data_IF_109683667038
#
_entry.id   IF_109683667038
#
_cell.length_a   1.000
_cell.length_b   1.000
_cell.length_c   1.000
_cell.angle_alpha   90.00
_cell.angle_beta   90.00
_cell.angle_gamma   90.00
#
_symmetry.space_group_name_H-M   'P 1'
#
loop_
_entity.id
_entity.type
_entity.pdbx_description
1 polymer ?
#
# COMPACT_ATOMS: atom_id res chain seq x y z
N UNK A 1 14.87 -34.86 3.45
CA UNK A 1 14.58 -34.66 2.01
C UNK A 1 13.38 -32.97 2.14
N UNK A 2 13.59 -31.61 1.68
CA UNK A 2 13.01 -30.89 1.94
C UNK A 2 13.08 -30.46 0.04
N UNK A 3 11.74 -31.03 -0.19
CA UNK A 3 11.46 -30.75 -1.69
C UNK A 3 11.99 -29.59 -2.66
N UNK A 4 12.37 -29.83 -3.74
CA UNK A 4 13.17 -29.18 -5.10
C UNK A 4 11.75 -27.79 -5.01
N UNK A 5 11.07 -27.65 -4.47
CA UNK A 5 9.75 -26.53 -4.51
C UNK A 5 10.26 -25.12 -3.58
N UNK A 6 9.92 -23.77 -3.86
CA UNK A 6 9.73 -22.71 -3.36
C UNK A 6 9.14 -22.79 -1.80
N UNK A 7 9.78 -22.13 -0.90
CA UNK A 7 9.09 -22.34 0.41
C UNK A 7 7.71 -21.53 0.60
N UNK A 8 6.94 -22.82 1.04
CA UNK A 8 5.46 -22.03 1.42
C UNK A 8 5.61 -21.14 2.28
N UNK A 9 7.06 -21.10 3.38
CA UNK A 9 6.81 -20.09 4.76
C UNK A 9 7.46 -18.87 4.44
N UNK A 10 7.17 -17.46 4.89
CA UNK A 10 8.12 -16.54 5.39
C UNK A 10 9.91 -17.21 5.86
N UNK A 11 10.42 -16.69 4.89
CA UNK A 11 12.00 -17.32 5.25
C UNK A 11 13.20 -16.24 5.58
N UNK A 12 13.71 -15.97 6.51
CA UNK A 12 14.92 -14.83 6.60
C UNK A 12 15.21 -14.40 5.14
N UNK A 13 15.46 -14.68 4.04
CA UNK A 13 15.69 -14.13 2.59
C UNK A 13 14.88 -14.03 1.68
N UNK A 14 13.05 -14.82 1.95
CA UNK A 14 12.23 -14.71 1.26
C UNK A 14 10.89 -13.99 2.41
N UNK A 15 10.87 -12.70 2.76
CA UNK A 15 10.09 -12.42 3.70
C UNK A 15 8.69 -12.53 3.96
N UNK A 16 8.07 -12.69 2.25
CA UNK A 16 6.80 -12.06 1.71
C UNK A 16 6.58 -13.73 1.47
N UNK A 17 7.81 -14.74 1.14
CA UNK A 17 6.95 -15.90 0.31
C UNK A 17 6.42 -16.17 -0.76
N UNK A 18 5.83 -16.86 -1.51
CA UNK A 18 5.34 -17.09 -2.23
C UNK A 18 3.32 -16.81 -2.46
N UNK A 19 4.14 -15.34 -2.38
CA UNK A 19 2.61 -14.61 -2.84
C UNK A 19 2.23 -13.97 -4.27
N UNK A 20 1.58 -14.95 -4.64
CA UNK A 20 0.53 -14.51 -5.98
C UNK A 20 -0.33 -13.21 -5.88
N UNK A 21 0.12 -11.97 -7.00
CA UNK A 21 -0.22 -10.92 -6.43
C UNK A 21 -1.95 -10.69 -6.96
N UNK A 22 -2.92 -10.44 -5.88
CA UNK A 22 -4.22 -9.89 -5.76
C UNK A 22 -4.34 -8.74 -5.27
N UNK A 23 -4.32 -8.10 -6.93
CA UNK A 23 -4.96 -6.99 -6.78
C UNK A 23 -6.32 -6.67 -6.87
N UNK A 24 -6.75 -5.81 -5.89
CA UNK A 24 -8.02 -5.41 -4.77
C UNK A 24 -8.06 -4.22 -5.49
N UNK A 25 -9.39 -4.23 -5.77
CA UNK A 25 -10.17 -3.07 -6.67
C UNK A 25 -10.91 -2.06 -5.38
N UNK A 26 -10.87 -0.80 -4.64
CA UNK A 26 -11.23 -0.15 -3.69
C UNK A 26 -12.02 0.46 -4.40
N UNK A 27 -13.27 0.69 -4.29
CA UNK A 27 -14.59 1.92 -4.55
C UNK A 27 -14.89 2.79 -3.42
N UNK A 28 -14.87 3.94 -3.59
CA UNK A 28 -15.23 4.75 -2.13
C UNK A 28 -16.57 5.33 -2.80
N UNK A 29 -17.55 5.05 -1.47
CA UNK A 29 -19.05 4.95 -1.77
C UNK A 29 -19.30 6.98 -1.84
N UNK A 30 -18.18 7.66 -2.09
CA UNK A 30 -18.26 9.22 -1.71
C UNK A 30 -17.36 9.44 -3.06
N UNK A 31 -18.19 10.65 -3.59
CA UNK A 31 -17.71 11.70 -4.69
C UNK A 31 -16.97 12.85 -4.37
N UNK A 32 -16.26 13.51 -5.04
CA UNK A 32 -15.17 14.53 -4.72
C UNK A 32 -16.19 15.74 -4.92
N UNK A 33 -16.20 16.59 -3.82
CA UNK A 33 -14.56 17.14 -3.02
C UNK A 33 -14.63 16.42 -1.62
N UNK A 34 -13.99 15.07 -1.51
CA UNK A 34 -13.16 14.15 -0.58
C UNK A 34 -13.60 14.91 1.07
N UNK A 35 -14.04 14.26 2.12
CA UNK A 35 -13.98 15.06 2.93
C UNK A 35 -12.77 15.71 3.99
N UNK A 36 -12.88 16.39 4.45
CA UNK A 36 -12.04 16.85 4.42
C UNK A 36 -11.07 16.24 5.79
N UNK A 37 -12.22 15.50 7.03
CA UNK A 37 -11.38 14.12 7.39
C UNK A 37 -10.26 13.59 6.82
N UNK A 38 -10.52 13.18 5.76
CA UNK A 38 -9.26 12.46 4.43
C UNK A 38 -7.84 13.33 4.75
N UNK A 39 -8.14 14.26 5.07
CA UNK A 39 -6.59 15.69 4.74
C UNK A 39 -6.72 15.75 6.66
N UNK A 40 -5.94 14.56 7.07
CA UNK A 40 -5.39 14.98 8.37
C UNK A 40 -3.88 15.12 8.39
N UNK A 41 -3.42 15.77 8.86
CA UNK A 41 -2.13 16.09 9.18
C UNK A 41 -1.28 14.72 9.40
N UNK A 42 -0.04 14.29 9.61
CA UNK A 42 0.37 13.09 10.40
C UNK A 42 0.70 13.70 11.94
N UNK A 43 -0.04 12.52 12.70
CA UNK A 43 0.58 12.76 13.89
C UNK A 43 1.81 13.56 14.40
N UNK A 44 1.93 13.85 15.66
CA UNK A 44 3.45 14.63 15.60
C UNK A 44 4.09 13.70 16.90
N UNK A 45 5.22 12.96 16.13
CA UNK A 45 5.88 11.64 16.74
C UNK A 45 6.85 12.50 17.87
N UNK A 46 7.71 11.44 18.19
CA UNK A 46 8.60 11.36 19.11
C UNK A 46 10.32 11.75 18.04
N UNK A 47 10.73 12.09 18.33
CA UNK A 47 12.44 11.99 17.24
C UNK A 47 12.83 10.63 17.30
N UNK A 48 12.95 9.85 18.63
CA UNK A 48 13.17 8.59 18.58
C UNK A 48 12.01 7.20 17.47
N UNK A 49 10.72 7.62 17.90
CA UNK A 49 10.13 7.06 17.09
C UNK A 49 9.91 6.67 15.82
N UNK A 50 9.89 8.24 15.54
CA UNK A 50 10.36 8.36 14.00
C UNK A 50 11.70 7.86 13.44
N UNK A 51 12.66 7.53 14.07
CA UNK A 51 13.67 7.20 13.53
C UNK A 51 13.66 5.40 13.19
N UNK A 52 12.90 4.81 14.13
CA UNK A 52 12.65 3.41 14.25
C UNK A 52 11.58 3.20 12.81
N UNK A 53 10.55 3.92 12.37
CA UNK A 53 9.72 3.56 12.10
C UNK A 53 10.71 4.28 10.82
N UNK A 54 11.50 5.05 10.67
CA UNK A 54 11.89 5.13 9.42
C UNK A 54 12.56 3.94 8.88
N UNK A 55 13.05 3.31 9.71
CA UNK A 55 14.04 2.02 9.26
C UNK A 55 12.66 1.13 8.80
N UNK A 56 11.76 0.83 9.58
CA UNK A 56 11.11 -0.19 8.83
C UNK A 56 10.40 0.17 7.67
N UNK A 57 9.84 1.73 7.39
CA UNK A 57 9.63 1.90 6.11
C UNK A 57 10.50 1.98 4.77
N UNK A 58 11.59 1.78 5.19
CA UNK A 58 12.87 1.80 4.19
C UNK A 58 12.80 0.16 4.00
N UNK A 59 13.09 -0.47 5.05
CA UNK A 59 12.57 -1.93 4.96
C UNK A 59 11.09 -2.80 3.84
N UNK A 60 9.95 -1.83 4.02
CA UNK A 60 8.88 -2.01 3.30
C UNK A 60 9.29 -1.47 1.89
N UNK A 61 9.72 -0.50 1.70
CA UNK A 61 10.24 0.18 0.26
C UNK A 61 10.97 -0.77 -0.21
N UNK A 62 11.99 -1.40 -0.10
CA UNK A 62 13.11 -2.37 -0.41
C UNK A 62 12.45 -3.74 -1.14
N UNK A 63 11.09 -3.76 -0.46
CA UNK A 63 10.28 -5.16 -0.56
C UNK A 63 9.37 -4.94 -1.61
N UNK A 64 9.29 -3.33 -2.27
CA UNK A 64 8.39 -3.05 -2.94
C UNK A 64 6.78 -3.17 -2.45
N UNK A 65 6.84 -3.56 -1.02
CA UNK A 65 5.44 -3.10 -0.73
C UNK A 65 4.83 -1.87 -0.35
N UNK A 66 5.71 -0.64 -0.43
CA UNK A 66 5.34 0.27 -0.28
C UNK A 66 5.94 1.06 -1.33
N UNK A 67 5.18 2.49 -2.18
CA UNK A 67 5.95 3.04 -2.99
C UNK A 67 5.55 4.35 -2.66
N UNK A 68 6.28 5.65 -3.07
CA UNK A 68 6.26 6.44 -2.58
C UNK A 68 5.30 7.07 -3.78
N UNK A 69 4.44 8.01 -3.51
CA UNK A 69 3.21 9.02 -4.05
C UNK A 69 3.09 10.17 -4.11
N UNK A 70 2.99 10.81 -5.33
CA UNK A 70 3.17 12.46 -5.29
C UNK A 70 1.85 12.89 -4.89
N UNK A 71 1.89 13.96 -4.14
CA UNK A 71 1.22 14.81 -3.89
C UNK A 71 -0.17 14.99 -4.66
N UNK A 72 0.23 15.15 -5.69
CA UNK A 72 -1.35 15.31 -7.36
C UNK A 72 -1.21 13.89 -7.72
N UNK A 73 -0.09 12.74 -7.44
CA UNK A 73 -0.23 11.29 -7.98
C UNK A 73 -1.54 10.86 -8.20
N UNK A 74 -2.20 11.19 -9.35
CA UNK A 74 -3.44 10.60 -9.57
C UNK A 74 -3.01 8.81 -9.73
N UNK A 75 -3.11 8.11 -8.70
CA UNK A 75 -3.22 6.66 -8.62
C UNK A 75 -4.61 6.31 -9.41
N UNK A 76 -4.34 5.19 -11.00
CA UNK A 76 -5.36 5.03 -11.34
C UNK A 76 -6.18 4.42 -9.98
N UNK A 77 -7.25 5.11 -9.41
CA UNK A 77 -8.67 4.59 -9.45
C UNK A 77 -9.71 4.64 -10.28
N UNK A 78 -10.14 3.45 -10.67
CA UNK A 78 -11.18 3.86 -11.98
C UNK A 78 -12.52 4.44 -11.40
N UNK A 79 -12.36 5.59 -11.80
CA UNK A 79 -13.64 6.36 -11.22
C UNK A 79 -15.14 5.51 -12.43
N UNK A 80 -16.06 5.90 -12.05
CA UNK A 80 -17.21 5.64 -12.33
C UNK A 80 -17.00 5.83 -13.99
N UNK A 81 -17.54 4.87 -14.85
CA UNK A 81 -18.20 4.83 -15.89
C UNK A 81 -19.72 5.64 -15.72
N UNK A 82 -20.03 6.45 -15.88
CA UNK A 82 -21.16 6.81 -15.99
C UNK A 82 -21.56 6.21 -17.33
N UNK A 83 -22.81 4.86 -16.99
CA UNK A 83 -23.70 4.62 -17.75
C UNK A 83 -25.16 5.54 -18.01
N UNK A 84 -24.84 5.99 -18.97
CA UNK A 84 -25.79 7.68 -19.68
C UNK A 84 -26.49 6.48 -20.60
N UNK A 85 -27.39 6.62 -19.98
CA UNK A 85 -28.82 5.66 -20.69
C UNK A 85 -28.86 4.44 -21.53
N UNK A 86 -29.94 3.63 -20.84
CA UNK A 86 -30.61 2.79 -21.14
C UNK A 86 -32.08 3.52 -21.25
#
# INVERSE_FOLDING_TARGET
>A
MLRKSRPPFAIGEEPLGNIIGHDIELYLDVKRPYPLMLRRPPYIESMETKKEIEVHINELLDMDVLRKIGHNEIVASLGYVEISEL
#
